data_IF_545420239319
#
_entry.id   IF_545420239319
#
_cell.length_a   1.000
_cell.length_b   1.000
_cell.length_c   1.000
_cell.angle_alpha   90.00
_cell.angle_beta   90.00
_cell.angle_gamma   90.00
#
_symmetry.space_group_name_H-M   'P 1'
#
loop_
_entity.id
_entity.type
_entity.pdbx_description
1 polymer ?
#
# COMPACT_ATOMS: atom_id res chain seq x y z
N UNK A 1 -1.15 -1.33 8.35
CA UNK A 1 -0.88 -1.34 7.55
C UNK A 1 0.10 -2.78 6.81
N UNK A 2 -0.16 -4.11 6.32
CA UNK A 2 -0.08 -5.19 6.17
C UNK A 2 1.35 -5.89 5.93
N UNK A 3 2.09 -4.67 5.30
CA UNK A 3 3.29 -4.84 4.02
C UNK A 3 3.02 -5.32 2.86
N UNK A 4 1.58 -5.55 2.62
CA UNK A 4 1.25 -5.64 1.29
C UNK A 4 1.82 -4.88 -0.15
N UNK A 5 2.11 -4.79 -0.69
CA UNK A 5 2.90 -4.34 -2.02
C UNK A 5 2.07 -3.89 -3.04
N UNK A 6 1.75 -2.98 -3.81
CA UNK A 6 0.68 -2.39 -4.87
C UNK A 6 1.99 -1.86 -5.96
N UNK A 7 1.97 -2.74 -7.22
CA UNK A 7 1.80 -1.87 -8.20
C UNK A 7 1.38 -1.23 -9.07
N UNK A 8 1.20 0.23 -9.30
CA UNK A 8 0.42 0.83 -10.11
C UNK A 8 0.65 2.41 -9.71
N UNK A 9 0.37 3.39 -10.59
CA UNK A 9 0.21 4.56 -10.40
C UNK A 9 -0.22 5.31 -9.31
N UNK A 10 -0.86 4.66 -8.68
CA UNK A 10 -2.09 4.83 -7.45
C UNK A 10 -2.26 3.81 -6.36
N UNK A 11 -2.42 4.55 -5.19
CA UNK A 11 -2.61 3.20 -4.13
C UNK A 11 -4.58 2.89 -4.21
N UNK A 12 -4.75 1.54 -4.15
CA UNK A 12 -6.01 1.16 -4.27
C UNK A 12 -6.91 1.77 -2.79
N UNK A 13 -7.65 1.61 -3.21
CA UNK A 13 -9.05 2.79 -2.33
C UNK A 13 -9.09 1.65 -1.02
N UNK A 14 -8.94 0.75 -1.18
CA UNK A 14 -8.93 -0.71 0.02
C UNK A 14 -8.15 -1.75 0.01
N UNK A 15 -6.94 -2.37 0.93
CA UNK A 15 -5.96 -2.67 0.32
C UNK A 15 -6.54 -4.23 0.71
N UNK A 16 -6.38 -5.26 -0.63
CA UNK A 16 -7.00 -6.38 -0.83
C UNK A 16 -6.12 -7.33 0.31
N UNK A 17 -5.23 -6.88 0.54
CA UNK A 17 -4.59 -8.44 1.97
C UNK A 17 -5.59 -8.46 2.99
N UNK A 18 -6.02 -6.77 3.72
CA UNK A 18 -5.81 -6.38 5.05
C UNK A 18 -7.20 -5.43 5.34
N UNK A 19 -8.12 -5.06 3.73
CA UNK A 19 -9.31 -3.99 4.28
C UNK A 19 -9.27 -3.14 5.08
N UNK A 20 -8.03 -2.45 4.62
CA UNK A 20 -7.56 -1.16 5.21
C UNK A 20 -8.04 0.23 4.26
N UNK A 21 -8.46 0.92 4.45
CA UNK A 21 -8.54 2.76 3.47
C UNK A 21 -6.85 2.63 3.03
N UNK A 22 -7.00 3.58 1.74
CA UNK A 22 -5.62 4.17 0.75
C UNK A 22 -4.96 5.12 2.04
N UNK A 23 -5.17 5.52 2.62
CA UNK A 23 -4.71 6.22 3.58
C UNK A 23 -3.53 5.25 4.64
N UNK A 24 -3.85 4.21 4.26
CA UNK A 24 -2.68 3.74 4.85
C UNK A 24 -1.15 2.81 4.13
N UNK A 25 -1.39 3.38 2.62
CA UNK A 25 -0.53 3.26 1.87
C UNK A 25 0.71 4.33 1.58
N UNK A 26 2.34 3.61 1.42
CA UNK A 26 3.09 5.11 1.47
C UNK A 26 3.80 4.70 0.01
N UNK A 27 4.85 5.18 -0.34
CA UNK A 27 5.47 5.04 -1.54
C UNK A 27 6.58 3.97 -0.92
N UNK A 28 7.13 2.83 -1.51
CA UNK A 28 7.82 2.06 -0.98
C UNK A 28 9.22 2.93 -1.12
N UNK A 29 10.27 2.73 0.13
CA UNK A 29 11.56 3.31 0.12
C UNK A 29 12.44 1.94 0.72
N UNK A 30 13.56 2.25 -0.33
CA UNK A 30 14.56 1.37 0.10
C UNK A 30 15.97 1.91 0.29
N UNK A 31 16.65 1.39 1.62
CA UNK A 31 17.66 2.43 1.95
C UNK A 31 18.59 1.69 2.69
N UNK A 32 18.98 0.63 2.51
CA UNK A 32 20.19 -0.56 3.02
C UNK A 32 21.21 -0.35 1.77
#
# INVERSE_FOLDING_TARGET
NCGYLHEGTEAPAVCPACNHKQEHFEVLGENW
#
